data_IF_944890401337
#
_entry.id   IF_944890401337
#
_cell.length_a   1.000
_cell.length_b   1.000
_cell.length_c   1.000
_cell.angle_alpha   90.00
_cell.angle_beta   90.00
_cell.angle_gamma   90.00
#
_symmetry.space_group_name_H-M   'P 1'
#
loop_
_entity.id
_entity.type
_entity.pdbx_description
1 polymer ?
#
# COMPACT_ATOMS: atom_id res chain seq x y z
N UNK A 1 -22.92 22.77 3.89
CA UNK A 1 -21.40 22.25 2.89
C UNK A 1 -20.02 22.46 3.76
N UNK A 2 -19.56 21.06 3.85
CA UNK A 2 -18.44 20.92 4.94
C UNK A 2 -17.23 21.58 4.48
N UNK A 3 -16.70 22.53 5.03
CA UNK A 3 -15.70 23.46 5.20
C UNK A 3 -14.59 23.39 4.21
N UNK A 4 -13.60 21.65 4.55
CA UNK A 4 -13.07 20.72 4.05
C UNK A 4 -13.30 20.07 3.11
N UNK A 5 -14.68 19.63 2.43
CA UNK A 5 -14.50 18.49 1.42
C UNK A 5 -13.59 18.89 0.67
N UNK A 6 -13.18 19.89 -0.24
CA UNK A 6 -12.10 20.14 -1.27
C UNK A 6 -10.63 19.41 -1.02
N UNK A 7 -10.46 19.91 0.65
CA UNK A 7 -9.65 19.15 0.82
C UNK A 7 -9.35 17.20 1.35
N UNK A 8 -10.34 16.78 1.77
CA UNK A 8 -10.64 15.81 1.85
C UNK A 8 -10.75 15.03 0.58
N UNK A 9 -11.33 15.30 -0.65
CA UNK A 9 -11.11 15.06 -1.49
C UNK A 9 -9.33 15.03 -2.28
N UNK A 10 -8.79 15.80 -2.55
CA UNK A 10 -7.24 16.16 -2.70
C UNK A 10 -6.80 14.97 -2.13
N UNK A 11 -6.95 15.21 -0.38
CA UNK A 11 -6.03 13.65 0.20
C UNK A 11 -6.62 12.43 -0.21
N UNK A 12 -7.76 12.34 -0.97
CA UNK A 12 -8.36 10.64 -1.29
C UNK A 12 -7.48 10.67 -2.74
N UNK A 13 -7.20 11.43 -3.25
CA UNK A 13 -6.65 11.35 -4.71
C UNK A 13 -5.15 10.88 -4.40
N UNK A 14 -4.70 11.87 -3.70
CA UNK A 14 -3.05 11.38 -3.51
C UNK A 14 -2.74 10.40 -2.60
N UNK A 15 -3.79 9.93 -2.18
CA UNK A 15 -3.72 8.23 -1.53
C UNK A 15 -3.80 7.28 -2.34
N UNK A 16 -4.78 7.54 -3.33
CA UNK A 16 -4.94 6.49 -4.43
C UNK A 16 -3.32 6.07 -5.26
N UNK A 17 -3.13 7.88 -5.62
CA UNK A 17 -1.99 7.60 -6.47
C UNK A 17 -1.13 6.61 -5.51
N UNK A 18 -0.55 6.97 -4.16
CA UNK A 18 0.61 6.15 -3.05
C UNK A 18 0.08 4.97 -3.31
N UNK A 19 -0.84 4.39 -3.50
CA UNK A 19 -1.59 2.99 -3.93
C UNK A 19 -1.16 2.16 -4.71
N UNK A 20 -1.42 3.27 -6.15
CA UNK A 20 -1.09 2.74 -7.28
C UNK A 20 0.46 2.93 -7.71
N UNK A 21 1.34 3.65 -7.00
CA UNK A 21 2.68 3.27 -6.99
C UNK A 21 3.26 2.30 -5.52
N UNK A 22 2.50 1.83 -4.70
CA UNK A 22 3.09 0.88 -3.75
C UNK A 22 2.62 -0.16 -4.46
N UNK A 23 1.48 -0.57 -5.58
CA UNK A 23 1.09 -1.98 -6.01
C UNK A 23 2.21 -2.14 -7.16
N UNK A 24 2.88 -0.92 -7.61
CA UNK A 24 3.56 -1.15 -8.71
C UNK A 24 5.27 -1.31 -8.07
N UNK A 25 5.35 -1.20 -7.03
CA UNK A 25 6.64 -2.02 -6.38
C UNK A 25 6.80 -2.69 -5.60
N UNK A 26 5.55 -3.29 -5.47
CA UNK A 26 5.25 -4.83 -4.94
C UNK A 26 5.72 -5.60 -6.20
N UNK A 27 5.24 -5.08 -7.61
CA UNK A 27 4.86 -6.12 -8.31
C UNK A 27 6.66 -5.96 -9.09
N UNK A 28 7.22 -4.62 -9.22
CA UNK A 28 8.65 -4.83 -9.13
C UNK A 28 9.65 -5.57 -8.64
N UNK A 29 9.02 -6.03 -7.40
CA UNK A 29 9.92 -6.54 -5.82
C UNK A 29 10.02 -7.81 -6.40
N UNK A 30 8.28 -8.53 -6.75
CA UNK A 30 8.06 -9.91 -7.17
C UNK A 30 8.70 -10.43 -7.94
N UNK A 31 8.88 -9.24 -9.69
CA UNK A 31 9.43 -9.76 -10.44
C UNK A 31 11.13 -10.08 -10.66
N UNK A 32 11.94 -9.38 -9.47
CA UNK A 32 13.51 -9.14 -9.21
C UNK A 32 13.42 -10.35 -7.97
N UNK A 33 12.75 -10.85 -7.44
CA UNK A 33 12.54 -11.80 -6.57
C UNK A 33 12.68 -13.09 -7.47
N UNK A 34 11.57 -13.42 -8.12
CA UNK A 34 11.53 -14.19 -9.34
C UNK A 34 12.54 -14.68 -9.72
N UNK A 35 13.37 -13.37 -10.48
CA UNK A 35 14.83 -13.77 -10.98
C UNK A 35 15.72 -14.15 -10.03
N UNK A 36 15.78 -14.34 -8.86
CA UNK A 36 16.60 -14.55 -7.86
C UNK A 36 16.61 -15.74 -8.31
N UNK A 37 15.38 -15.60 -7.24
CA UNK A 37 14.69 -17.59 -7.19
C UNK A 37 15.11 -18.53 -8.22
N UNK A 38 14.95 -18.14 -9.67
CA UNK A 38 15.17 -18.88 -11.08
C UNK A 38 16.80 -19.15 -10.96
N UNK A 39 17.63 -18.15 -10.23
CA UNK A 39 18.96 -18.11 -10.92
C UNK A 39 19.88 -18.64 -9.57
N UNK A 40 19.01 -18.54 -8.40
CA UNK A 40 19.63 -20.05 -7.79
C UNK A 40 19.10 -21.12 -7.53
N UNK A 41 18.13 -21.50 -8.32
CA UNK A 41 17.60 -22.74 -8.77
C UNK A 41 18.63 -23.33 -9.59
N UNK A 42 18.94 -22.38 -10.75
CA UNK A 42 19.43 -23.16 -11.98
C UNK A 42 21.23 -23.39 -11.66
N UNK A 43 21.65 -22.91 -10.35
CA UNK A 43 22.90 -22.56 -9.48
C UNK A 43 23.16 -24.09 -9.08
N UNK A 44 21.59 -24.68 -8.57
CA UNK A 44 21.88 -25.81 -7.80
C UNK A 44 21.55 -26.93 -8.34
N UNK A 45 20.94 -26.85 -9.59
CA UNK A 45 20.48 -28.23 -10.93
C UNK A 45 22.30 -28.33 -11.52
N UNK A 46 22.88 -27.21 -11.58
CA UNK A 46 24.26 -27.00 -12.58
C UNK A 46 24.87 -27.75 -11.52
N UNK A 47 24.97 -27.86 -10.08
CA UNK A 47 25.77 -28.15 -9.14
C UNK A 47 25.74 -29.29 -9.37
N UNK A 48 24.34 -29.81 -9.02
CA UNK A 48 24.15 -31.53 -9.16
C UNK A 48 24.41 -32.24 -10.55
N UNK A 49 24.26 -31.48 -11.14
CA UNK A 49 24.74 -32.46 -12.77
C UNK A 49 25.84 -32.48 -12.68
N UNK A 50 26.76 -31.33 -12.32
CA UNK A 50 28.63 -31.39 -12.32
C UNK A 50 28.80 -32.45 -11.46
N UNK A 51 28.13 -32.81 -10.50
CA UNK A 51 28.45 -34.03 -9.23
C UNK A 51 27.86 -35.52 -9.61
N UNK A 52 26.97 -35.53 -10.73
CA UNK A 52 26.61 -36.92 -11.59
C UNK A 52 28.01 -36.82 -12.58
N UNK A 53 28.49 -36.12 -13.46
CA UNK A 53 28.66 -36.13 -14.40
C UNK A 53 30.80 -36.39 -14.11
N UNK A 54 30.83 -35.80 -12.47
CA UNK A 54 31.86 -36.14 -12.16
C UNK A 54 32.12 -37.53 -11.61
N UNK A 55 31.02 -38.46 -11.28
CA UNK A 55 31.23 -40.23 -10.82
C UNK A 55 31.50 -40.82 -11.96
N UNK A 56 30.64 -40.45 -13.26
CA UNK A 56 30.58 -41.12 -14.55
C UNK A 56 32.20 -40.78 -15.12
N UNK A 57 33.15 -39.68 -14.79
CA UNK A 57 34.30 -39.12 -15.43
C UNK A 57 34.11 -38.01 -16.64
N UNK A 58 34.97 -37.01 -16.79
CA UNK A 58 34.66 -36.18 -17.49
C UNK A 58 36.04 -35.54 -17.61
N UNK A 59 36.01 -34.45 -18.83
CA UNK A 59 37.75 -33.96 -19.11
C UNK A 59 37.82 -32.96 -18.14
N UNK A 60 39.41 -32.62 -18.27
CA UNK A 60 39.16 -31.52 -17.74
C UNK A 60 39.18 -30.07 -17.88
N UNK A 61 38.76 -30.04 -19.53
CA UNK A 61 38.12 -29.30 -20.04
C UNK A 61 36.69 -28.79 -19.57
N UNK A 62 35.70 -29.56 -19.67
CA UNK A 62 34.54 -29.13 -19.06
C UNK A 62 35.13 -29.26 -17.61
N UNK A 63 35.71 -29.55 -16.59
CA UNK A 63 35.48 -29.45 -15.73
C UNK A 63 35.48 -27.51 -15.30
N UNK A 64 36.58 -27.49 -15.99
CA UNK A 64 36.63 -25.81 -16.52
C UNK A 64 36.08 -25.11 -16.75
N UNK A 65 35.33 -25.22 -17.68
CA UNK A 65 34.18 -25.23 -18.11
C UNK A 65 32.99 -24.21 -17.55
N UNK A 66 32.66 -25.43 -16.50
CA UNK A 66 31.44 -25.43 -15.50
C UNK A 66 32.03 -24.64 -14.53
N UNK A 67 33.30 -24.69 -13.95
CA UNK A 67 33.85 -23.72 -13.15
C UNK A 67 33.26 -22.39 -12.85
N UNK A 68 33.77 -22.14 -14.64
CA UNK A 68 33.55 -20.69 -14.98
C UNK A 68 32.08 -19.83 -15.08
N UNK A 69 31.23 -21.21 -15.41
CA UNK A 69 30.15 -20.58 -15.74
C UNK A 69 29.36 -20.74 -13.95
N UNK A 70 29.51 -21.47 -13.16
CA UNK A 70 29.18 -20.87 -11.81
C UNK A 70 29.64 -19.79 -11.06
N UNK A 71 30.40 -19.39 -11.98
CA UNK A 71 31.52 -17.74 -11.11
C UNK A 71 30.31 -16.89 -11.80
N UNK A 72 30.20 -16.96 -13.05
CA UNK A 72 29.40 -15.69 -13.72
C UNK A 72 28.31 -15.88 -13.15
N UNK A 73 27.46 -17.12 -12.82
CA UNK A 73 26.19 -17.28 -12.36
C UNK A 73 26.18 -16.80 -11.04
N UNK A 74 27.49 -16.83 -10.23
CA UNK A 74 27.84 -16.01 -8.48
C UNK A 74 27.08 -14.99 -8.78
N UNK A 75 28.22 -13.89 -10.04
CA UNK A 75 28.45 -12.64 -9.95
C UNK A 75 26.81 -12.12 -10.18
N UNK A 76 26.12 -12.83 -11.37
CA UNK A 76 25.16 -12.09 -11.74
C UNK A 76 23.79 -12.39 -10.17
N UNK A 77 23.94 -13.56 -9.62
CA UNK A 77 23.31 -13.75 -8.34
C UNK A 77 23.12 -12.56 -7.50
N UNK A 78 24.75 -12.16 -7.56
CA UNK A 78 25.14 -11.00 -6.67
C UNK A 78 24.54 -10.25 -6.88
N UNK A 79 24.41 -9.43 -8.00
CA UNK A 79 24.24 -8.45 -8.65
C UNK A 79 22.49 -8.64 -8.81
N UNK A 80 21.75 -9.26 -9.13
CA UNK A 80 20.46 -9.11 -8.10
C UNK A 80 19.72 -9.11 -7.02
N UNK A 81 20.52 -9.47 -6.29
CA UNK A 81 20.44 -9.64 -4.69
C UNK A 81 20.37 -8.30 -4.53
N UNK A 82 21.45 -7.52 -4.78
CA UNK A 82 21.26 -6.15 -4.78
C UNK A 82 19.61 -5.31 -4.83
N UNK A 83 19.46 -5.81 -6.08
CA UNK A 83 18.59 -5.44 -6.74
C UNK A 83 17.21 -6.02 -5.89
N UNK A 84 17.20 -7.11 -5.65
CA UNK A 84 16.09 -7.21 -4.88
C UNK A 84 15.91 -6.26 -3.29
N UNK A 85 17.32 -6.02 -2.23
CA UNK A 85 17.37 -5.04 -1.62
C UNK A 85 16.80 -4.00 -1.64
N UNK A 86 17.16 -3.32 -3.39
CA UNK A 86 16.59 -1.90 -3.49
C UNK A 86 15.42 -2.12 -3.90
N UNK A 87 14.76 -2.74 -4.47
CA UNK A 87 13.43 -3.02 -4.60
C UNK A 87 12.63 -3.08 -3.33
N UNK A 88 13.22 -4.50 -2.57
CA UNK A 88 11.86 -4.25 -1.07
C UNK A 88 12.29 -2.91 -0.51
N UNK A 89 13.43 -2.20 -0.26
CA UNK A 89 13.72 -1.02 0.15
C UNK A 89 12.88 0.20 0.31
N UNK A 90 12.58 -0.23 -1.52
CA UNK A 90 11.83 1.19 -2.24
C UNK A 90 10.08 0.95 -2.06
N UNK A 91 9.31 -0.80 -1.69
CA UNK A 91 8.44 -1.20 -1.58
C UNK A 91 7.92 -0.60 -0.37
N UNK A 92 9.34 -0.97 0.78
CA UNK A 92 8.55 -0.45 2.17
C UNK A 92 8.27 0.84 2.10
N UNK A 93 9.11 2.03 1.70
CA UNK A 93 8.93 3.08 1.29
C UNK A 93 7.69 3.62 0.98
N UNK A 94 6.97 3.26 -0.03
CA UNK A 94 5.41 3.26 0.02
C UNK A 94 4.65 2.48 0.43
N UNK A 95 5.00 1.69 1.33
CA UNK A 95 3.90 0.93 2.40
C UNK A 95 3.68 2.08 3.38
N UNK A 96 5.23 2.87 4.06
CA UNK A 96 4.56 3.46 4.69
C UNK A 96 4.15 4.84 4.74
N UNK A 97 4.00 5.21 2.98
CA UNK A 97 3.85 6.33 2.41
C UNK A 97 2.35 6.80 2.54
N UNK A 98 1.86 5.01 2.39
CA UNK A 98 0.65 4.89 2.41
C UNK A 98 0.30 4.60 3.51
N UNK A 99 0.27 4.14 4.13
CA UNK A 99 -0.06 4.33 5.68
C UNK A 99 -0.27 5.84 6.59
N UNK A 100 0.89 6.52 6.38
CA UNK A 100 1.08 8.19 6.60
C UNK A 100 -0.20 8.68 5.81
N UNK A 101 -0.82 8.46 4.37
CA UNK A 101 -1.92 8.87 3.90
C UNK A 101 -3.25 8.40 4.45
N UNK A 102 -3.36 7.47 4.43
CA UNK A 102 -4.84 6.54 5.22
C UNK A 102 -4.76 7.60 6.65
N UNK A 103 -3.94 7.57 6.75
CA UNK A 103 -3.79 8.42 8.22
C UNK A 103 -4.60 9.56 8.29
N UNK A 104 -3.99 10.21 7.03
CA UNK A 104 -4.99 11.42 6.76
C UNK A 104 -5.88 11.57 6.56
N UNK A 105 -6.26 10.97 5.95
CA UNK A 105 -7.72 10.75 5.00
C UNK A 105 -8.76 10.26 6.28
N UNK A 106 -8.37 9.73 7.10
CA UNK A 106 -9.03 9.25 8.40
C UNK A 106 -9.69 10.22 9.13
N UNK A 107 -8.40 11.48 9.38
CA UNK A 107 -8.17 12.30 10.15
C UNK A 107 -9.67 12.88 9.71
N UNK A 108 -9.53 13.47 8.49
CA UNK A 108 -10.33 14.85 8.22
C UNK A 108 -11.98 13.78 7.71
N UNK A 109 -12.02 12.36 7.83
CA UNK A 109 -13.32 11.55 7.58
C UNK A 109 -13.71 12.30 8.85
N UNK A 110 -13.28 11.77 9.97
CA UNK A 110 -13.43 12.04 11.66
C UNK A 110 -14.14 13.52 11.76
N UNK A 111 -13.50 14.36 11.28
CA UNK A 111 -13.33 16.02 11.45
C UNK A 111 -15.00 16.12 10.61
N UNK A 112 -15.23 15.51 9.63
CA UNK A 112 -16.41 15.64 8.69
C UNK A 112 -17.90 15.05 9.31
N UNK A 113 -17.29 13.74 9.79
CA UNK A 113 -18.84 13.36 10.63
C UNK A 113 -18.82 14.27 12.00
N UNK A 114 -18.20 14.53 12.58
CA UNK A 114 -18.26 15.42 13.76
C UNK A 114 -18.71 16.79 13.82
N UNK A 115 -18.48 17.68 12.28
CA UNK A 115 -19.03 18.70 12.11
C UNK A 115 -20.61 18.57 11.74
N UNK A 116 -20.88 17.22 10.56
CA UNK A 116 -22.00 17.19 10.45
C UNK A 116 -23.39 16.82 11.64
N UNK A 117 -22.69 16.23 12.73
CA UNK A 117 -23.30 15.83 13.84
C UNK A 117 -23.56 17.45 14.58
N UNK A 118 -22.59 18.24 14.53
CA UNK A 118 -22.85 19.11 15.34
C UNK A 118 -24.07 20.18 14.76
N UNK A 119 -23.89 19.78 13.49
CA UNK A 119 -24.89 20.59 12.68
C UNK A 119 -26.47 20.30 12.70
N UNK A 120 -26.63 18.51 12.63
CA UNK A 120 -27.60 18.21 13.22
C UNK A 120 -28.00 18.65 14.68
N UNK A 121 -27.31 18.55 15.12
CA UNK A 121 -27.93 18.64 16.64
C UNK A 121 -28.37 20.54 16.91
N UNK A 122 -27.92 21.17 15.94
CA UNK A 122 -28.26 22.72 16.15
C UNK A 122 -29.60 23.02 15.51
N UNK A 123 -29.79 22.13 14.13
CA UNK A 123 -30.88 22.15 13.53
C UNK A 123 -32.01 21.31 14.22
N UNK A 124 -32.11 20.37 15.50
CA UNK A 124 -32.40 19.71 15.83
C UNK A 124 -33.18 20.86 17.51
N UNK A 125 -31.98 21.59 18.14
CA UNK A 125 -32.41 22.38 18.62
C UNK A 125 -33.18 23.84 18.43
N UNK A 126 -33.08 24.39 17.14
CA UNK A 126 -34.07 25.24 16.05
C UNK A 126 -35.07 24.75 16.19
N UNK A 127 -35.37 23.57 15.58
CA UNK A 127 -36.81 22.55 15.47
C UNK A 127 -37.82 22.87 16.87
N UNK A 128 -36.94 22.57 17.76
CA UNK A 128 -37.57 22.20 19.22
C UNK A 128 -37.91 23.44 19.53
N UNK A 129 -37.24 24.92 19.46
CA UNK A 129 -37.50 26.02 19.93
C UNK A 129 -38.73 26.25 19.01
N UNK A 130 -38.34 26.45 17.78
CA UNK A 130 -40.07 26.53 17.00
C UNK A 130 -41.49 25.83 17.40
N UNK A 131 -41.00 24.65 17.62
CA UNK A 131 -42.27 23.94 17.96
C UNK A 131 -42.99 24.69 19.71
N UNK A 132 -41.78 24.60 20.28
CA UNK A 132 -42.47 25.27 21.80
C UNK A 132 -42.74 26.55 21.51
N UNK A 133 -42.38 27.27 20.45
CA UNK A 133 -43.56 28.92 20.22
C UNK A 133 -44.37 28.62 19.57
N UNK A 134 -44.47 27.40 18.56
CA UNK A 134 -45.71 27.36 17.85
C UNK A 134 -46.82 27.01 18.86
N UNK A 135 -46.63 26.02 19.88
CA UNK A 135 -47.77 25.21 20.88
C UNK A 135 -47.89 26.39 21.73
N UNK A 136 -46.77 27.16 22.16
CA UNK A 136 -47.14 28.20 22.94
C UNK A 136 -48.70 28.99 22.36
N UNK A 137 -48.18 29.34 21.21
CA UNK A 137 -49.28 30.26 20.72
C UNK A 137 -50.51 29.98 20.17
N UNK A 138 -50.42 28.75 20.25
CA UNK A 138 -51.71 27.77 19.75
C UNK A 138 -52.08 28.08 21.07
N UNK A 139 -51.85 27.35 21.66
CA UNK A 139 -52.45 27.69 23.72
C UNK A 139 -53.36 28.99 23.93
N UNK A 140 -52.48 29.67 24.00
CA UNK A 140 -52.76 31.07 23.95
C UNK A 140 -53.93 31.43 23.22
N UNK A 141 -53.86 31.17 21.93
CA UNK A 141 -55.19 31.39 21.28
C UNK A 141 -56.24 30.46 21.10
N UNK A 142 -56.54 29.45 22.04
CA UNK A 142 -57.73 28.19 22.57
C UNK A 142 -58.08 28.78 23.71
N UNK A 143 -57.26 29.96 25.02
CA UNK A 143 -57.97 30.27 26.13
C UNK A 143 -58.76 31.67 25.82
N UNK A 144 -58.33 32.15 24.48
CA UNK A 144 -59.33 33.48 24.37
C UNK A 144 -60.24 33.51 23.24
N UNK A 145 -60.45 32.22 23.39
CA UNK A 145 -61.94 31.43 22.38
C UNK A 145 -63.03 31.21 23.67
#
# INVERSE_FOLDING_TARGET
MYRFEKVLTIREQEKNETEIAYKESVRSFEEVATKLYDLLKKKENLIEFQQERLVVGSSIEEIHHYARFIDSLEKTIADVQQKVVQARSKMNWYEEKLLEKNLEVRKFEKMREKDYKSFQQEQDRIESIFLDEISSLTYFKKEIR
#
